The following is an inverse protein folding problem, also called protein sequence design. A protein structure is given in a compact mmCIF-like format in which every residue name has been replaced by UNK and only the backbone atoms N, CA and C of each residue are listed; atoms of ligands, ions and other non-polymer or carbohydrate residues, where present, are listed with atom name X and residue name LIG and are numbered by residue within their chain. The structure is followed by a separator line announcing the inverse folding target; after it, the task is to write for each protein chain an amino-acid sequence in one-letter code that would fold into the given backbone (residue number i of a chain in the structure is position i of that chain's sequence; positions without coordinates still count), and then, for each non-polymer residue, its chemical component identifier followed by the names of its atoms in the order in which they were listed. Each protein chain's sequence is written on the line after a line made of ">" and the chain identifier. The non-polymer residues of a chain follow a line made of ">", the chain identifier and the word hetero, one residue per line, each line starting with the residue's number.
data_IF_052501674225
#
_entry.id   IF_052501674225
#
_cell.length_a   1.000
_cell.length_b   1.000
_cell.length_c   1.000
_cell.angle_alpha   90.00
_cell.angle_beta   90.00
_cell.angle_gamma   90.00
#
_symmetry.space_group_name_H-M   'P 1'
#
loop_
_entity.id
_entity.type
_entity.pdbx_description
1 polymer ?
#
# COMPACT_ATOMS: atom_id res chain seq x y z
N UNK A 1 8.24 10.93 -11.00
CA UNK A 1 8.07 12.68 -10.41
C UNK A 1 7.21 12.35 -10.32
N UNK A 2 6.92 13.47 -8.98
CA UNK A 2 5.45 13.76 -8.87
C UNK A 2 4.97 14.62 -9.94
N UNK A 3 3.57 14.77 -9.43
CA UNK A 3 2.70 15.40 -10.60
C UNK A 3 2.28 16.74 -9.74
N UNK A 4 2.50 17.88 -10.43
CA UNK A 4 2.10 19.03 -10.22
C UNK A 4 0.46 19.44 -10.06
N UNK A 5 -0.56 18.86 -10.78
CA UNK A 5 -1.53 19.20 -10.88
C UNK A 5 -2.53 18.16 -9.45
N UNK A 6 -1.83 16.78 -9.61
CA UNK A 6 -2.77 15.61 -8.59
C UNK A 6 -1.35 15.42 -7.69
N UNK A 7 -1.27 15.55 -6.46
CA UNK A 7 -0.26 15.25 -5.62
C UNK A 7 -0.68 13.85 -5.14
N UNK A 8 -1.59 12.99 -5.32
CA UNK A 8 -1.24 11.49 -5.33
C UNK A 8 -0.82 10.81 -6.55
N UNK A 9 -0.95 11.61 -7.47
CA UNK A 9 -0.42 10.39 -8.74
C UNK A 9 1.16 10.89 -8.85
N UNK A 10 1.88 9.84 -9.43
CA UNK A 10 3.33 9.87 -9.80
C UNK A 10 3.39 9.86 -11.17
N UNK A 11 4.82 9.94 -11.65
CA UNK A 11 4.96 10.14 -13.12
C UNK A 11 6.04 8.97 -13.22
N UNK A 12 5.88 7.81 -13.98
CA UNK A 12 7.34 6.59 -14.27
C UNK A 12 8.10 7.29 -15.22
N UNK A 13 9.05 8.08 -14.79
CA UNK A 13 9.98 8.68 -15.90
C UNK A 13 11.25 8.81 -15.24
N UNK A 14 11.67 8.48 -14.12
CA UNK A 14 12.95 8.42 -13.42
C UNK A 14 13.67 6.77 -14.44
N UNK A 15 15.08 7.73 -14.63
CA UNK A 15 16.35 6.32 -14.89
C UNK A 15 16.31 5.07 -13.93
N UNK A 16 16.39 4.45 -15.16
CA UNK A 16 16.98 3.09 -14.42
C UNK A 16 18.20 2.91 -13.65
N UNK A 17 19.13 3.45 -13.90
CA UNK A 17 20.43 4.15 -13.34
C UNK A 17 20.06 4.83 -11.79
N UNK A 18 19.42 5.76 -11.70
CA UNK A 18 18.74 6.45 -10.39
C UNK A 18 17.64 5.57 -9.46
N UNK A 19 16.90 5.12 -10.48
CA UNK A 19 16.11 4.05 -9.99
C UNK A 19 17.02 2.71 -8.85
N UNK A 20 17.71 2.32 -9.34
CA UNK A 20 18.81 1.44 -8.81
C UNK A 20 19.47 1.98 -8.21
N UNK A 21 20.14 2.85 -8.03
CA UNK A 21 20.99 3.73 -7.30
C UNK A 21 20.07 3.48 -5.95
N UNK A 22 18.70 4.43 -6.08
CA UNK A 22 17.43 5.22 -4.82
C UNK A 22 17.16 3.06 -4.25
N UNK A 23 16.49 2.07 -4.87
CA UNK A 23 16.42 1.40 -4.68
C UNK A 23 17.75 0.35 -3.60
N UNK A 24 18.61 0.36 -4.06
CA UNK A 24 19.84 -0.08 -2.95
C UNK A 24 20.32 0.69 -2.06
N UNK A 25 20.20 1.64 -1.90
CA UNK A 25 19.50 3.00 -0.67
C UNK A 25 18.20 2.79 0.53
N UNK A 26 17.68 2.40 -0.23
CA UNK A 26 16.23 1.96 0.56
C UNK A 26 16.26 0.58 0.96
N UNK A 27 17.49 -0.36 0.88
CA UNK A 27 17.38 -1.65 0.98
C UNK A 27 17.91 -1.49 2.38
N UNK A 28 19.45 -0.98 2.20
CA UNK A 28 20.60 -0.74 2.93
C UNK A 28 19.19 -0.03 4.38
N UNK A 29 18.49 1.19 4.14
CA UNK A 29 18.10 1.59 5.70
C UNK A 29 16.98 0.66 5.93
N UNK A 30 16.23 0.05 5.28
CA UNK A 30 15.11 -0.93 5.85
C UNK A 30 16.01 -1.93 6.75
N UNK A 31 17.49 -2.80 6.41
CA UNK A 31 18.30 -3.34 6.71
C UNK A 31 18.42 -2.86 8.22
N UNK A 32 18.97 -1.91 8.49
CA UNK A 32 19.14 -1.26 9.41
C UNK A 32 18.36 -0.81 10.24
N UNK A 33 17.22 -0.36 9.92
CA UNK A 33 15.81 -0.11 10.43
C UNK A 33 15.63 -1.47 11.42
N UNK A 34 15.52 -2.69 10.13
CA UNK A 34 15.10 -3.94 11.14
C UNK A 34 16.29 -4.34 12.14
N UNK A 35 17.40 -4.31 11.90
CA UNK A 35 18.78 -4.20 13.30
C UNK A 35 18.45 -3.73 14.31
N UNK A 36 17.96 -2.52 14.05
CA UNK A 36 17.86 -1.78 15.18
C UNK A 36 16.80 -1.88 15.89
N UNK A 37 15.66 -2.40 15.09
CA UNK A 37 14.53 -2.87 16.24
C UNK A 37 14.80 -4.68 16.90
N UNK A 38 15.24 -4.86 16.18
CA UNK A 38 15.87 -6.59 16.76
C UNK A 38 16.62 -6.46 18.09
N UNK A 39 17.70 -5.49 17.96
CA UNK A 39 18.56 -5.21 19.20
C UNK A 39 18.09 -4.45 19.78
N UNK A 40 16.62 -3.93 19.74
CA UNK A 40 15.68 -2.91 21.24
C UNK A 40 14.74 -4.60 21.31
N UNK A 41 14.45 -5.29 20.60
CA UNK A 41 13.19 -6.29 21.16
C UNK A 41 14.43 -6.88 22.07
N UNK A 42 16.06 -7.63 21.43
CA UNK A 42 16.92 -7.82 22.60
C UNK A 42 16.87 -7.66 24.01
N UNK A 43 17.28 -6.43 23.33
CA UNK A 43 17.33 -5.30 24.94
C UNK A 43 16.03 -5.64 26.45
N UNK A 44 14.92 -6.42 26.02
CA UNK A 44 13.81 -5.84 26.88
C UNK A 44 12.53 -4.79 26.63
N UNK A 45 13.38 -3.97 25.09
CA UNK A 45 12.39 -3.32 25.20
C UNK A 45 11.30 -3.11 24.51
N UNK A 46 9.41 -2.90 25.34
CA UNK A 46 8.88 -3.18 24.31
C UNK A 46 8.15 -3.01 23.09
N UNK A 47 7.25 -3.72 22.47
CA UNK A 47 7.03 -3.79 20.98
C UNK A 47 6.57 -2.87 20.09
N UNK A 48 5.82 -2.16 21.23
CA UNK A 48 5.43 -0.65 21.37
C UNK A 48 5.81 0.48 21.09
N UNK A 49 7.18 0.12 21.83
CA UNK A 49 8.22 1.13 21.92
C UNK A 49 9.34 1.14 20.63
N UNK A 50 9.56 0.37 20.30
CA UNK A 50 9.98 -0.61 19.13
C UNK A 50 9.74 -0.32 17.94
N UNK A 51 7.96 -0.20 17.70
CA UNK A 51 7.70 0.01 16.42
C UNK A 51 7.88 1.44 15.91
N UNK A 52 8.25 2.44 16.33
CA UNK A 52 8.53 3.52 15.87
C UNK A 52 9.06 4.04 15.13
N UNK A 53 10.63 3.36 15.33
CA UNK A 53 11.62 4.00 14.34
C UNK A 53 11.71 2.82 12.99
N UNK A 54 10.15 1.77 12.37
CA UNK A 54 10.28 1.37 11.61
C UNK A 54 9.17 1.88 10.14
N UNK A 55 9.92 2.12 9.01
CA UNK A 55 9.62 3.00 8.14
C UNK A 55 7.93 2.56 7.65
N UNK A 56 7.32 3.78 7.17
CA UNK A 56 5.96 3.25 6.62
C UNK A 56 5.82 2.55 5.54
N UNK A 57 6.95 1.78 4.97
CA UNK A 57 6.88 0.73 3.63
C UNK A 57 6.95 -0.73 4.44
N UNK A 58 6.21 -0.38 5.43
CA UNK A 58 6.63 -1.81 6.42
C UNK A 58 5.61 -2.62 5.99
N UNK A 59 5.88 -3.81 5.72
CA UNK A 59 4.59 -4.62 4.88
C UNK A 59 3.56 -5.11 6.23
N UNK A 60 2.04 -5.04 6.36
CA UNK A 60 1.07 -5.04 7.01
C UNK A 60 0.07 -6.49 6.62
N UNK A 61 -0.31 -6.72 7.09
CA UNK A 61 -1.70 -7.50 7.18
C UNK A 61 -2.78 -6.77 8.22
N UNK A 62 -3.93 -6.69 7.25
CA UNK A 62 -4.93 -6.56 8.28
C UNK A 62 -6.41 -7.60 7.55
N UNK A 63 -7.04 -7.51 8.33
CA UNK A 63 -8.39 -7.93 7.96
C UNK A 63 -9.58 -6.71 7.95
N UNK A 64 -9.93 -6.60 6.90
CA UNK A 64 -10.79 -5.61 6.60
C UNK A 64 -12.30 -6.37 6.37
N UNK A 65 -13.28 -5.83 7.10
CA UNK A 65 -14.67 -5.74 7.01
C UNK A 65 -15.71 -4.54 6.91
N UNK A 66 -16.69 -5.27 6.53
CA UNK A 66 -17.75 -4.42 5.77
C UNK A 66 -18.51 -5.24 5.04
N UNK A 67 -19.87 -4.05 5.50
CA UNK A 67 -21.11 -4.58 4.64
C UNK A 67 -20.56 -4.37 3.03
N UNK A 68 -21.80 -4.82 1.93
CA UNK A 68 -21.48 -5.50 0.73
C UNK A 68 -21.75 -3.51 -0.14
N UNK A 69 -22.41 -3.11 0.32
CA UNK A 69 -22.49 -1.46 0.18
C UNK A 69 -21.39 -0.63 0.31
N UNK A 70 -21.13 -0.61 1.63
CA UNK A 70 -19.72 0.01 1.94
C UNK A 70 -18.18 -0.28 1.01
N UNK A 71 -18.38 -2.12 0.75
CA UNK A 71 -17.57 -2.55 -0.45
C UNK A 71 -17.09 -1.63 -1.82
N UNK A 72 -18.90 -1.78 -2.53
CA UNK A 72 -19.39 -1.33 -3.40
C UNK A 72 -18.28 0.17 -3.56
N UNK A 73 -18.84 1.14 -2.68
CA UNK A 73 -18.22 2.71 -2.63
C UNK A 73 -16.80 2.73 -2.05
N UNK A 74 -16.19 1.72 -1.43
CA UNK A 74 -14.69 1.72 -1.12
C UNK A 74 -13.99 1.22 -2.57
N UNK A 75 -14.35 0.57 -3.69
CA UNK A 75 -13.84 -0.16 -4.76
C UNK A 75 -14.09 1.18 -5.34
N UNK A 76 -15.00 1.93 -5.64
CA UNK A 76 -15.57 2.27 -7.10
C UNK A 76 -14.29 4.16 -6.45
N UNK A 77 -14.56 4.27 -4.96
CA UNK A 77 -13.79 5.36 -4.73
C UNK A 77 -12.01 5.40 -5.06
N UNK A 78 -12.08 3.94 -4.58
CA UNK A 78 -9.78 3.89 -4.43
C UNK A 78 -9.72 2.81 -5.86
N UNK A 79 -10.51 2.41 -6.73
CA UNK A 79 -10.34 2.13 -7.79
C UNK A 79 -10.30 3.43 -8.68
N UNK A 80 -10.43 4.44 -8.74
CA UNK A 80 -10.66 5.77 -9.53
C UNK A 80 -9.30 6.36 -9.86
N UNK A 81 -9.56 7.00 -10.85
CA UNK A 81 -7.82 8.16 -11.51
C UNK A 81 -8.05 9.14 -10.45
N UNK A 82 -6.70 9.17 -9.95
CA UNK A 82 -6.35 10.20 -9.13
C UNK A 82 -5.95 9.34 -7.33
N UNK A 83 -6.83 8.30 -7.35
CA UNK A 83 -6.06 7.14 -6.25
C UNK A 83 -4.34 7.16 -6.24
N UNK A 84 -3.33 6.98 -4.96
CA UNK A 84 -3.12 6.54 -4.67
C UNK A 84 -1.98 5.19 -5.69
N UNK A 85 -1.33 5.10 -6.53
CA UNK A 85 -0.98 3.74 -7.49
C UNK A 85 -1.31 2.31 -6.38
N UNK A 86 -0.76 2.29 -4.98
CA UNK A 86 -0.37 1.25 -4.58
C UNK A 86 -2.03 1.02 -3.77
N UNK A 87 -2.62 1.75 -3.44
CA UNK A 87 -4.20 1.85 -3.08
C UNK A 87 -5.35 1.32 -3.77
N UNK A 88 -4.66 2.03 -5.36
CA UNK A 88 -5.67 1.33 -6.05
C UNK A 88 -5.59 -0.10 -6.55
N UNK A 89 -3.59 -0.15 -6.65
CA UNK A 89 -3.88 -1.71 -6.39
C UNK A 89 -4.54 -2.87 -5.54
N UNK A 90 -4.83 -2.69 -4.24
CA UNK A 90 -5.53 -2.93 -3.46
C UNK A 90 -6.80 -3.23 -3.80
N UNK A 91 -7.48 -1.72 -4.09
CA UNK A 91 -8.56 -1.07 -4.55
C UNK A 91 -9.57 -2.59 -5.87
N UNK A 92 -8.33 -3.09 -6.87
CA UNK A 92 -8.27 -3.86 -8.03
C UNK A 92 -9.04 -5.24 -7.53
N UNK A 93 -7.44 -5.49 -6.70
CA UNK A 93 -7.79 -7.08 -6.21
C UNK A 93 -9.19 -7.48 -5.41
N UNK A 94 -9.22 -6.31 -4.52
CA UNK A 94 -10.32 -6.09 -3.82
C UNK A 94 -12.00 -6.73 -4.80
N UNK A 95 -12.03 -5.89 -5.73
CA UNK A 95 -12.93 -5.87 -7.02
C UNK A 95 -13.13 -7.20 -7.44
N UNK A 96 -11.87 -7.69 -8.10
CA UNK A 96 -11.96 -9.10 -8.66
C UNK A 96 -12.44 -9.73 -7.53
N UNK A 97 -12.26 -9.98 -6.19
CA UNK A 97 -12.78 -11.07 -5.15
C UNK A 97 -14.12 -10.83 -5.34
N UNK A 98 -14.43 -9.54 -5.41
CA UNK A 98 -16.22 -8.86 -5.11
C UNK A 98 -17.12 -9.81 -6.39
N UNK A 99 -16.19 -9.59 -7.46
CA UNK A 99 -16.49 -9.86 -8.70
C UNK A 99 -17.38 -11.44 -8.82
N UNK A 100 -16.20 -12.31 -7.86
CA UNK A 100 -16.16 -13.83 -8.21
C UNK A 100 -17.25 -14.08 -7.06
N UNK A 101 -17.80 -13.33 -5.79
CA UNK A 101 -18.51 -13.69 -5.12
C UNK A 101 -19.82 -13.16 -5.02
N UNK A 102 -19.89 -11.48 -5.46
CA UNK A 102 -21.08 -10.95 -6.13
C UNK A 102 -21.36 -10.74 -7.41
N UNK A 103 -21.55 -11.68 -8.54
CA UNK A 103 -21.43 -11.89 -9.98
C UNK A 103 -22.72 -10.89 -10.71
N UNK A 104 -23.83 -10.83 -9.87
CA UNK A 104 -25.24 -10.10 -10.20
C UNK A 104 -24.98 -8.75 -9.43
N UNK A 105 -24.04 -8.42 -8.44
CA UNK A 105 -24.39 -6.84 -8.29
C UNK A 105 -22.90 -6.36 -8.92
N UNK A 106 -22.06 -7.49 -9.43
CA UNK A 106 -21.11 -6.65 -10.38
C UNK A 106 -21.43 -6.37 -12.11
N UNK A 107 -22.36 -7.08 -12.44
CA UNK A 107 -23.01 -6.83 -13.65
C UNK A 107 -23.46 -5.76 -13.36
N UNK A 108 -24.31 -5.58 -12.75
CA UNK A 108 -25.32 -4.25 -12.54
C UNK A 108 -24.55 -2.84 -12.21
N UNK A 109 -23.71 -2.82 -11.29
CA UNK A 109 -22.97 -2.14 -11.57
C UNK A 109 -21.65 -2.03 -12.65
N UNK A 110 -21.37 -2.57 -13.61
CA UNK A 110 -20.83 -2.69 -14.93
C UNK A 110 -19.09 -2.83 -14.30
N UNK A 111 -19.27 -3.92 -13.88
CA UNK A 111 -17.77 -3.96 -12.89
C UNK A 111 -17.48 -5.36 -13.51
#
# INVERSE_FOLDING_TARGET
>A
RQDTKNRQNSIDDITDETRVKWNTKIREHFAKSKALYDGMIADGIAKECARFILPLATPTKLYMNGTIRSWIHYINLRSAHGTQKEHMDIANEAKEIFKTQFPIISEALGW
#
